data_IF_870436603194
#
_entry.id   IF_870436603194
#
_cell.length_a   1.000
_cell.length_b   1.000
_cell.length_c   1.000
_cell.angle_alpha   90.00
_cell.angle_beta   90.00
_cell.angle_gamma   90.00
#
_symmetry.space_group_name_H-M   'P 1'
#
loop_
_entity.id
_entity.type
_entity.pdbx_description
1 polymer ?
#
# COMPACT_ATOMS: atom_id res chain seq x y z
N UNK A 1 -16.58 -11.60 -10.80
CA UNK A 1 -15.90 -12.48 -11.83
C UNK A 1 -15.36 -13.44 -10.69
N UNK A 2 -15.87 -14.95 -10.91
CA UNK A 2 -14.76 -15.81 -10.09
C UNK A 2 -13.41 -16.08 -10.25
N UNK A 3 -12.88 -15.52 -11.76
CA UNK A 3 -11.39 -15.70 -11.77
C UNK A 3 -10.73 -14.77 -10.98
N UNK A 4 -11.22 -13.44 -11.39
CA UNK A 4 -10.51 -12.58 -10.33
C UNK A 4 -10.62 -12.82 -9.07
N UNK A 5 -11.74 -13.00 -8.42
CA UNK A 5 -11.61 -13.14 -7.13
C UNK A 5 -10.22 -14.47 -6.28
N UNK A 6 -10.57 -15.65 -7.21
CA UNK A 6 -9.24 -16.80 -7.12
C UNK A 6 -7.66 -16.26 -7.36
N UNK A 7 -7.25 -15.29 -8.49
CA UNK A 7 -6.19 -14.66 -8.72
C UNK A 7 -5.49 -13.88 -7.25
N UNK A 8 -6.76 -12.78 -7.18
CA UNK A 8 -6.73 -12.36 -5.77
C UNK A 8 -6.37 -12.36 -4.65
N UNK A 9 -6.66 -13.61 -4.40
CA UNK A 9 -6.64 -14.88 -3.20
C UNK A 9 -4.88 -14.93 -3.39
N UNK A 10 -4.88 -15.90 -4.50
CA UNK A 10 -3.34 -16.42 -4.75
C UNK A 10 -2.46 -15.17 -4.22
N UNK A 11 -2.31 -13.91 -4.94
CA UNK A 11 -1.73 -12.88 -4.91
C UNK A 11 -1.16 -12.99 -3.54
N UNK A 12 -2.53 -12.04 -2.61
CA UNK A 12 -2.63 -11.88 -1.29
C UNK A 12 -1.99 -13.47 -0.28
N UNK A 13 -2.07 -13.91 -0.45
CA UNK A 13 -1.84 -15.48 -0.24
C UNK A 13 -0.10 -15.57 -0.27
N UNK A 14 0.21 -15.03 -1.14
CA UNK A 14 2.28 -14.73 -1.56
C UNK A 14 2.28 -13.29 -0.51
N UNK A 15 1.47 -12.42 -0.65
CA UNK A 15 1.82 -10.89 0.45
C UNK A 15 1.83 -11.40 1.96
N UNK A 16 0.98 -12.21 2.20
CA UNK A 16 1.12 -12.64 3.58
C UNK A 16 2.49 -13.32 3.85
N UNK A 17 2.87 -14.08 3.09
CA UNK A 17 4.46 -14.79 3.68
C UNK A 17 5.43 -13.65 3.62
N UNK A 18 5.42 -12.87 2.66
CA UNK A 18 6.38 -11.34 2.41
C UNK A 18 6.02 -10.84 3.81
N UNK A 19 4.72 -10.48 4.51
CA UNK A 19 4.74 -9.67 5.55
C UNK A 19 5.20 -10.22 6.95
N UNK A 20 5.20 -11.58 6.71
CA UNK A 20 5.30 -12.31 7.74
C UNK A 20 6.95 -12.36 7.88
N UNK A 21 8.01 -12.69 6.87
CA UNK A 21 9.21 -12.12 7.32
C UNK A 21 9.61 -10.56 6.98
N UNK A 22 9.12 -9.98 6.38
CA UNK A 22 9.27 -8.31 6.97
C UNK A 22 9.29 -7.58 8.51
N UNK A 23 8.68 -8.62 9.29
CA UNK A 23 8.34 -7.91 10.52
C UNK A 23 9.89 -8.45 10.82
N UNK A 24 10.43 -10.09 10.97
CA UNK A 24 11.49 -10.48 11.64
C UNK A 24 12.87 -9.45 10.49
N UNK A 25 12.59 -9.19 9.29
CA UNK A 25 13.72 -8.15 9.01
C UNK A 25 13.60 -7.12 9.62
N UNK A 26 12.92 -6.46 10.12
CA UNK A 26 12.49 -4.86 10.59
C UNK A 26 12.86 -5.50 11.67
N UNK A 27 12.64 -6.31 12.08
CA UNK A 27 13.06 -6.67 13.89
C UNK A 27 14.63 -6.94 14.07
N UNK A 28 15.56 -7.16 12.99
CA UNK A 28 16.97 -7.53 13.38
C UNK A 28 17.36 -6.64 12.90
N UNK A 29 16.91 -5.38 11.93
CA UNK A 29 17.75 -3.98 11.64
C UNK A 29 17.26 -3.11 12.85
N UNK A 30 16.24 -2.99 13.32
CA UNK A 30 16.34 -2.21 14.78
C UNK A 30 16.67 -2.97 16.22
N UNK A 31 17.34 -4.05 16.07
CA UNK A 31 17.94 -4.63 17.14
C UNK A 31 16.96 -4.85 18.09
N UNK A 32 15.44 -5.66 17.62
CA UNK A 32 14.62 -6.53 18.36
C UNK A 32 14.55 -7.15 18.56
N UNK A 33 14.36 -7.60 19.75
CA UNK A 33 14.80 -9.16 20.03
C UNK A 33 13.56 -10.06 20.91
N UNK A 34 12.55 -9.57 21.23
CA UNK A 34 11.45 -9.39 21.93
C UNK A 34 10.28 -8.95 21.86
N UNK A 35 9.38 -8.98 22.19
CA UNK A 35 7.75 -8.28 22.50
C UNK A 35 6.98 -8.62 20.98
N UNK A 36 5.64 -7.55 21.12
CA UNK A 36 4.82 -7.91 19.68
C UNK A 36 5.43 -6.65 18.84
N UNK A 37 5.59 -6.61 17.44
CA UNK A 37 5.58 -6.21 17.13
C UNK A 37 4.45 -6.15 15.34
N UNK A 38 4.23 -4.96 14.38
CA UNK A 38 3.81 -5.11 13.55
C UNK A 38 4.59 -4.83 12.56
N UNK A 39 4.04 -4.68 11.26
CA UNK A 39 4.87 -4.28 9.96
C UNK A 39 3.75 -4.12 8.96
N UNK A 40 3.20 -2.93 7.91
CA UNK A 40 2.21 -2.48 7.80
C UNK A 40 3.03 -1.96 5.99
N UNK A 41 1.72 -2.11 5.04
CA UNK A 41 2.10 -1.70 4.13
C UNK A 41 1.05 -0.78 3.74
N UNK A 42 0.78 0.04 2.75
CA UNK A 42 -0.11 0.77 2.31
C UNK A 42 0.08 1.47 1.20
N UNK A 43 -0.70 1.54 -0.03
CA UNK A 43 -0.09 1.32 -1.19
C UNK A 43 -2.00 1.57 -1.98
N UNK A 44 -1.71 2.20 -3.18
CA UNK A 44 -2.69 2.59 -3.97
C UNK A 44 -2.02 3.75 -4.44
N UNK A 45 -3.66 4.04 -5.75
CA UNK A 45 -3.25 4.80 -7.11
C UNK A 45 -5.05 6.26 -6.15
N UNK A 46 -4.59 7.45 -6.98
CA UNK A 46 -5.46 8.18 -7.18
C UNK A 46 -5.43 8.88 -8.66
N UNK A 47 -6.94 8.87 -8.78
CA UNK A 47 -7.36 9.55 -10.27
C UNK A 47 -8.18 10.74 -9.65
N UNK A 48 -7.38 11.81 -10.19
CA UNK A 48 -7.67 12.92 -9.57
C UNK A 48 -8.79 13.82 -11.18
N UNK A 49 -9.78 14.70 -10.89
CA UNK A 49 -10.74 15.41 -11.25
C UNK A 49 -10.25 16.07 -12.75
N UNK A 50 -8.72 16.54 -12.67
CA UNK A 50 -7.92 16.81 -13.64
C UNK A 50 -7.30 15.93 -14.24
N UNK A 51 -7.41 14.59 -14.24
CA UNK A 51 -6.87 13.00 -15.09
C UNK A 51 -5.71 13.40 -14.32
N UNK A 52 -5.17 13.95 -13.13
CA UNK A 52 -3.85 13.88 -12.92
C UNK A 52 -3.52 12.17 -12.53
N UNK A 53 -2.90 11.45 -12.01
CA UNK A 53 -2.72 10.30 -11.21
C UNK A 53 -1.74 10.39 -10.17
N UNK A 54 -2.48 10.01 -8.87
CA UNK A 54 -1.02 10.18 -7.59
C UNK A 54 -1.24 8.45 -7.09
N UNK A 55 -0.17 8.05 -7.00
CA UNK A 55 0.44 6.51 -6.55
C UNK A 55 0.78 6.70 -5.50
N UNK A 56 0.67 5.65 -4.25
CA UNK A 56 1.51 6.06 -2.68
C UNK A 56 2.00 4.33 -2.57
N UNK A 57 3.32 4.16 -1.87
CA UNK A 57 3.31 3.03 -1.78
C UNK A 57 4.39 2.64 -0.49
N UNK A 58 3.45 2.98 0.76
CA UNK A 58 4.23 2.98 2.09
C UNK A 58 4.34 1.91 3.54
N UNK A 59 5.69 1.48 4.04
CA UNK A 59 5.59 0.66 4.75
C UNK A 59 5.39 1.60 6.31
N UNK A 60 4.85 0.94 7.38
CA UNK A 60 5.26 1.34 8.55
C UNK A 60 5.68 0.22 9.68
N UNK A 61 6.61 0.80 10.48
CA UNK A 61 6.81 -0.77 11.63
C UNK A 61 6.18 -0.08 12.99
N UNK A 62 5.76 -0.99 13.69
CA UNK A 62 5.13 -0.43 14.79
C UNK A 62 4.26 0.68 14.85
N UNK A 63 3.58 1.18 14.21
CA UNK A 63 2.93 2.63 13.32
C UNK A 63 3.52 3.73 12.85
N UNK A 64 4.90 3.71 12.71
CA UNK A 64 6.07 4.45 12.24
C UNK A 64 6.50 4.52 11.30
N UNK A 65 6.66 5.52 10.19
CA UNK A 65 7.13 5.66 9.11
C UNK A 65 8.79 4.56 9.08
N UNK A 66 8.33 3.54 8.17
CA UNK A 66 9.36 2.62 7.55
C UNK A 66 10.64 2.74 6.16
N UNK A 67 9.42 2.92 5.61
CA UNK A 67 10.19 3.28 4.02
C UNK A 67 9.30 3.25 3.12
N UNK A 68 9.24 4.10 2.07
CA UNK A 68 8.10 4.58 0.93
C UNK A 68 8.96 4.78 -0.49
N UNK A 69 7.63 4.53 -1.49
CA UNK A 69 8.38 4.69 -3.12
C UNK A 69 8.44 6.16 -3.58
N UNK A 70 9.34 6.55 -3.79
CA UNK A 70 9.22 7.73 -4.62
C UNK A 70 9.30 7.58 -6.49
N UNK A 71 7.97 7.27 -6.40
CA UNK A 71 7.17 7.03 -8.02
C UNK A 71 8.22 8.00 -8.78
N UNK A 72 8.33 9.16 -8.48
CA UNK A 72 9.03 10.20 -9.78
C UNK A 72 10.23 10.42 -9.31
N UNK A 73 10.80 9.65 -8.85
CA UNK A 73 12.52 9.33 -9.15
C UNK A 73 12.72 8.23 -8.88
N UNK A 74 11.68 6.93 -9.24
CA UNK A 74 11.94 5.70 -9.33
C UNK A 74 13.10 5.28 -7.85
N UNK A 75 12.38 5.08 -6.76
CA UNK A 75 13.44 4.90 -5.66
C UNK A 75 13.10 5.16 -4.17
N UNK A 76 13.26 4.04 -3.44
CA UNK A 76 12.87 3.82 -2.19
C UNK A 76 13.37 4.81 -1.06
N UNK A 77 12.84 5.45 0.04
CA UNK A 77 13.07 6.76 0.93
C UNK A 77 12.71 5.87 2.00
N UNK A 78 14.23 5.54 2.97
CA UNK A 78 14.14 5.07 4.14
C UNK A 78 14.10 6.14 5.03
N UNK A 79 13.15 6.07 6.17
CA UNK A 79 12.58 6.92 7.32
C UNK A 79 13.89 6.68 8.28
N UNK A 80 14.09 5.59 9.28
CA UNK A 80 15.10 5.23 10.08
C UNK A 80 16.41 4.84 9.08
N UNK A 81 17.34 5.16 9.91
CA UNK A 81 18.46 4.92 9.23
C UNK A 81 19.03 3.08 8.64
N UNK A 82 18.23 2.49 10.11
CA UNK A 82 18.43 0.59 10.11
C UNK A 82 17.88 0.34 8.69
N UNK A 83 16.50 1.27 8.21
CA UNK A 83 15.92 0.88 6.99
C UNK A 83 16.27 1.16 5.76
N UNK A 84 17.77 1.92 5.74
CA UNK A 84 18.42 1.85 4.50
C UNK A 84 19.28 1.08 3.91
N UNK A 85 19.03 -0.26 4.33
CA UNK A 85 19.36 -1.69 3.98
C UNK A 85 18.76 -2.34 3.00
N UNK A 86 17.13 -1.82 3.66
CA UNK A 86 16.29 -2.62 2.59
C UNK A 86 16.03 -1.42 1.43
N UNK A 87 16.47 -0.08 1.59
CA UNK A 87 16.02 0.34 0.27
C UNK A 87 17.43 0.26 -0.41
N UNK A 88 18.53 0.44 -0.34
CA UNK A 88 19.72 -0.42 -1.09
C UNK A 88 19.48 -1.56 -1.86
N UNK A 89 18.88 -2.65 -1.09
CA UNK A 89 18.66 -3.85 -1.80
C UNK A 89 17.56 -3.85 -2.74
N UNK A 90 16.53 -2.79 -2.36
CA UNK A 90 15.07 -2.45 -3.29
C UNK A 90 15.81 -2.23 -4.58
N UNK A 91 16.05 -0.56 -4.30
CA UNK A 91 17.34 0.07 -5.88
C UNK A 91 17.95 -0.78 -6.40
N UNK A 92 18.84 -1.62 -5.63
CA UNK A 92 19.46 -1.73 -6.36
C UNK A 92 18.91 -3.10 -7.53
N UNK A 93 17.80 -3.55 -7.93
CA UNK A 93 17.12 -3.78 -8.68
C UNK A 93 16.29 -3.05 -9.21
N UNK A 94 16.47 -2.39 -10.56
CA UNK A 94 15.75 -1.72 -11.47
C UNK A 94 14.43 -2.01 -11.92
N UNK A 95 14.10 -3.18 -11.83
CA UNK A 95 12.88 -4.04 -12.34
C UNK A 95 11.68 -3.68 -11.01
N UNK A 96 12.63 -4.06 -10.04
CA UNK A 96 11.34 -3.10 -8.93
C UNK A 96 10.84 -2.19 -8.78
N UNK A 97 11.72 -0.75 -9.08
CA UNK A 97 11.01 0.50 -8.97
C UNK A 97 9.85 0.60 -10.51
N UNK A 98 10.41 -0.19 -11.36
CA UNK A 98 9.72 -0.12 -12.62
C UNK A 98 8.78 -0.47 -12.59
N UNK A 99 8.32 -1.73 -12.02
CA UNK A 99 6.97 -2.59 -11.95
C UNK A 99 6.38 -1.95 -10.82
N UNK A 100 7.16 -1.17 -9.82
CA UNK A 100 5.91 -0.53 -8.73
C UNK A 100 5.46 0.74 -9.32
N UNK A 101 6.16 1.56 -10.01
CA UNK A 101 5.61 2.44 -10.52
C UNK A 101 4.76 2.20 -11.90
N UNK A 102 4.61 1.34 -12.56
CA UNK A 102 4.09 0.70 -13.84
C UNK A 102 2.34 0.25 -13.13
N UNK A 103 2.73 -0.56 -12.06
CA UNK A 103 1.41 -0.83 -11.04
C UNK A 103 0.56 0.54 -10.20
N UNK A 104 1.54 1.47 -10.01
CA UNK A 104 0.73 3.09 -9.36
C UNK A 104 0.48 3.66 -11.19
N UNK A 105 1.44 3.57 -11.56
CA UNK A 105 0.45 4.76 -12.58
C UNK A 105 -0.68 3.81 -13.80
N UNK A 106 -0.25 2.65 -13.98
CA UNK A 106 -1.47 2.12 -14.79
C UNK A 106 -2.34 0.95 -14.09
N UNK A 107 -2.14 -0.18 -14.05
CA UNK A 107 -2.71 -1.49 -13.15
C UNK A 107 -3.86 -1.27 -12.51
N UNK A 108 -3.36 0.06 -11.22
CA UNK A 108 -4.43 0.34 -10.22
C UNK A 108 -5.32 1.46 -10.60
N UNK A 109 -5.11 2.30 -11.39
CA UNK A 109 -6.10 3.04 -12.30
C UNK A 109 -6.97 2.01 -12.76
N UNK A 110 -6.19 1.39 -13.85
CA UNK A 110 -7.21 0.41 -14.58
C UNK A 110 -8.94 -0.02 -13.64
N UNK A 111 -8.10 -0.62 -12.66
CA UNK A 111 -8.58 -1.71 -11.22
C UNK A 111 -9.78 -0.51 -11.06
N UNK A 112 -9.05 0.24 -10.60
CA UNK A 112 -9.80 1.74 -10.11
C UNK A 112 -10.90 2.30 -10.92
N UNK A 113 -10.73 2.29 -12.05
CA UNK A 113 -12.00 2.47 -13.09
C UNK A 113 -13.24 1.32 -13.33
N UNK A 114 -12.65 0.47 -13.25
CA UNK A 114 -13.34 -0.84 -13.00
C UNK A 114 -14.35 -1.25 -11.92
N UNK A 115 -13.80 -0.48 -10.65
CA UNK A 115 -14.45 -0.96 -9.01
C UNK A 115 -15.40 0.70 -9.38
N UNK A 116 -15.09 1.39 -10.00
CA UNK A 116 -16.03 2.68 -9.86
C UNK A 116 -17.25 2.22 -10.97
N UNK A 117 -16.63 1.39 -11.79
CA UNK A 117 -18.28 1.18 -12.36
C UNK A 117 -19.00 0.44 -12.19
N UNK A 118 -18.43 -0.98 -11.41
CA UNK A 118 -19.38 -2.13 -10.48
C UNK A 118 -20.14 -1.34 -9.25
N UNK A 119 -19.19 -0.49 -8.50
CA UNK A 119 -19.65 -0.01 -7.58
C UNK A 119 -20.42 1.26 -7.37
N UNK A 120 -20.69 2.09 -8.62
CA UNK A 120 -21.24 3.08 -9.29
C UNK A 120 -22.34 3.34 -7.86
N UNK A 121 -23.32 3.00 -8.15
CA UNK A 121 -24.82 2.93 -7.82
C UNK A 121 -24.62 3.52 -5.69
N UNK A 122 -23.71 2.17 -5.51
CA UNK A 122 -23.29 2.43 -4.24
C UNK A 122 -22.62 3.17 -3.56
N UNK A 123 -21.39 3.35 -4.37
CA UNK A 123 -20.12 4.29 -3.95
C UNK A 123 -20.34 6.00 -4.18
N UNK A 124 -21.67 6.13 -5.68
CA UNK A 124 -22.21 7.27 -5.45
C UNK A 124 -23.75 7.54 -4.59
N UNK A 125 -24.08 6.60 -4.11
CA UNK A 125 -25.25 6.65 -2.93
C UNK A 125 -24.75 7.61 -1.35
N UNK A 126 -25.50 8.70 -1.25
CA UNK A 126 -25.65 9.81 -0.49
C UNK A 126 -26.23 9.74 0.72
N UNK A 127 -26.33 8.89 1.90
CA UNK A 127 -27.33 8.65 2.43
C UNK A 127 -27.50 10.14 4.18
N UNK A 128 -28.74 10.90 4.23
CA UNK A 128 -28.18 12.00 4.98
C UNK A 128 -27.98 10.95 6.64
N UNK A 129 -26.85 11.72 7.70
CA UNK A 129 -27.24 11.46 9.00
C UNK A 129 -28.38 11.71 9.68
N UNK A 130 -28.94 10.37 10.28
CA UNK A 130 -29.95 10.72 11.56
C UNK A 130 -29.38 11.84 12.69
N UNK A 131 -30.25 12.93 12.90
CA UNK A 131 -29.83 13.47 13.87
C UNK A 131 -30.77 13.94 14.91
N UNK A 132 -30.59 13.61 16.44
CA UNK A 132 -31.46 13.04 17.74
C UNK A 132 -30.58 14.22 18.69
N UNK A 133 -31.36 15.34 19.34
CA UNK A 133 -30.52 16.18 20.09
C UNK A 133 -31.75 15.75 21.49
N UNK A 134 -31.28 15.31 22.19
CA UNK A 134 -31.72 15.37 23.63
C UNK A 134 -31.12 16.45 24.95
N UNK A 135 -31.96 16.96 25.74
CA UNK A 135 -31.87 17.87 27.16
C UNK A 135 -31.60 16.91 28.42
N UNK A 136 -30.49 17.24 28.99
CA UNK A 136 -30.16 16.67 30.29
C UNK A 136 -31.42 16.97 31.28
#
# INVERSE_FOLDING_TARGET
DPQYWEGQTENFRGVEQGMRANVGIAMERLNHTQGLHSFQEMYGCELRGDGSIGGFSQYAYNGEDFLSFDKDQMRYIATPTPAQVSVDRWDSEESIAQRDKAYLEEECIEWLQKYMQYGAESLLRRVPPGTMVSRR
#
